data_IF_762307219240
#
_entry.id   IF_762307219240
#
_cell.length_a   1.000
_cell.length_b   1.000
_cell.length_c   1.000
_cell.angle_alpha   90.00
_cell.angle_beta   90.00
_cell.angle_gamma   90.00
#
_symmetry.space_group_name_H-M   'P 1'
#
loop_
_entity.id
_entity.type
_entity.pdbx_description
1 polymer ?
#
# COMPACT_ATOMS: atom_id res chain seq x y z
N UNK A 1 -9.03 0.07 -18.33
CA UNK A 1 -10.31 -0.87 -17.74
C UNK A 1 -10.38 -1.72 -16.98
N UNK A 2 -10.79 -3.06 -17.55
CA UNK A 2 -10.54 -4.68 -16.98
C UNK A 2 -9.20 -4.55 -15.88
N UNK A 3 -8.63 -4.01 -16.24
CA UNK A 3 -7.05 -4.39 -15.34
C UNK A 3 -7.52 -3.74 -13.57
N UNK A 4 -7.78 -2.52 -14.41
CA UNK A 4 -8.07 -1.52 -12.55
C UNK A 4 -9.43 -1.91 -12.00
N UNK A 5 -10.60 -2.38 -12.91
CA UNK A 5 -11.41 -3.26 -12.14
C UNK A 5 -10.90 -4.28 -11.25
N UNK A 6 -10.18 -5.37 -11.88
CA UNK A 6 -10.02 -6.60 -11.38
C UNK A 6 -8.96 -6.36 -9.97
N UNK A 7 -7.86 -5.22 -10.02
CA UNK A 7 -6.99 -4.88 -9.33
C UNK A 7 -8.00 -4.15 -8.19
N UNK A 8 -9.20 -3.68 -7.89
CA UNK A 8 -10.07 -3.01 -7.31
C UNK A 8 -10.84 -4.01 -6.50
N UNK A 9 -11.07 -5.24 -6.87
CA UNK A 9 -11.66 -5.85 -6.52
C UNK A 9 -11.20 -6.59 -5.69
N UNK A 10 -9.76 -7.14 -5.65
CA UNK A 10 -8.52 -7.87 -5.46
C UNK A 10 -8.35 -6.71 -3.99
N UNK A 11 -8.55 -5.09 -3.86
CA UNK A 11 -7.90 -4.52 -2.98
C UNK A 11 -9.43 -4.31 -1.81
N UNK A 12 -10.60 -4.27 -2.84
CA UNK A 12 -11.77 -4.47 -1.86
C UNK A 12 -11.83 -5.86 -1.20
N UNK A 13 -11.39 -6.95 -2.07
CA UNK A 13 -11.46 -8.27 -0.82
C UNK A 13 -9.67 -8.16 0.26
N UNK A 14 -9.31 -7.62 0.28
CA UNK A 14 -7.54 -6.94 1.23
C UNK A 14 -8.92 -6.81 2.30
N UNK A 15 -9.40 -5.53 1.69
CA UNK A 15 -10.32 -4.50 2.56
C UNK A 15 -10.96 -4.88 3.84
N UNK A 16 -11.79 -5.77 2.83
CA UNK A 16 -12.81 -6.93 3.93
C UNK A 16 -12.48 -7.88 5.06
N UNK A 17 -11.32 -8.22 4.39
CA UNK A 17 -10.61 -9.42 4.88
C UNK A 17 -10.19 -8.68 6.51
N UNK A 18 -9.63 -7.26 6.16
CA UNK A 18 -8.75 -6.15 7.20
C UNK A 18 -10.18 -5.91 8.28
N UNK A 19 -11.36 -5.49 7.65
CA UNK A 19 -12.07 -5.09 8.35
C UNK A 19 -12.62 -6.67 9.12
N UNK A 20 -12.79 -7.82 9.06
CA UNK A 20 -12.94 -9.14 9.78
C UNK A 20 -11.83 -8.72 10.92
N UNK A 21 -10.62 -8.78 10.69
CA UNK A 21 -10.15 -8.37 12.10
C UNK A 21 -9.73 -7.60 12.91
N UNK A 22 -10.24 -6.45 12.29
CA UNK A 22 -10.46 -5.19 13.26
C UNK A 22 -11.72 -5.71 13.98
N UNK A 23 -12.70 -6.77 13.78
CA UNK A 23 -13.09 -6.97 14.81
C UNK A 23 -12.85 -7.53 16.18
N UNK A 24 -11.34 -8.16 15.88
CA UNK A 24 -10.94 -9.26 16.63
C UNK A 24 -10.27 -8.23 17.60
N UNK A 25 -9.28 -7.02 17.03
CA UNK A 25 -8.13 -6.32 18.13
C UNK A 25 -8.01 -4.61 17.38
N UNK A 26 -7.51 -4.29 18.38
CA UNK A 26 -6.38 -3.24 18.58
C UNK A 26 -5.25 -3.21 17.61
N UNK A 27 -5.36 -4.54 16.85
CA UNK A 27 -4.11 -4.65 16.19
C UNK A 27 -4.09 -4.61 15.00
N UNK A 28 -5.24 -4.20 14.16
CA UNK A 28 -5.35 -3.15 12.76
C UNK A 28 -5.17 -2.23 12.90
N UNK A 29 -3.50 -1.63 11.82
CA UNK A 29 -3.46 -0.10 11.79
C UNK A 29 -3.39 0.09 10.51
N UNK A 30 -3.77 1.07 10.48
CA UNK A 30 -3.50 1.82 8.90
C UNK A 30 -3.42 2.93 8.81
N UNK A 31 -2.23 3.35 7.86
CA UNK A 31 -2.20 4.67 7.73
C UNK A 31 -2.76 4.94 5.54
N UNK A 32 -2.66 6.23 5.32
CA UNK A 32 -3.32 6.66 4.56
C UNK A 32 -2.42 7.97 4.37
N UNK A 33 -2.41 7.76 2.42
CA UNK A 33 -2.37 9.34 2.01
C UNK A 33 -2.60 9.29 0.56
N UNK A 34 -2.45 10.54 0.30
CA UNK A 34 -3.48 10.95 -1.50
C UNK A 34 -2.71 11.68 -2.13
N UNK A 35 -1.91 11.48 -3.10
CA UNK A 35 -1.39 12.93 -4.29
C UNK A 35 -2.47 12.96 -5.39
N UNK A 36 -2.65 14.15 -5.68
CA UNK A 36 -3.31 15.09 -6.88
C UNK A 36 -2.92 15.31 -7.68
N UNK A 37 -2.59 15.83 -8.76
CA UNK A 37 -2.21 16.08 -9.41
C UNK A 37 -2.03 16.29 -11.07
N UNK A 38 -2.79 17.17 -11.82
CA UNK A 38 -3.48 17.22 -13.02
C UNK A 38 -4.47 16.34 -13.44
N UNK A 39 -4.78 15.94 -12.35
CA UNK A 39 -6.13 15.28 -12.89
C UNK A 39 -5.33 13.67 -12.55
N UNK A 40 -4.38 13.39 -12.39
CA UNK A 40 -4.57 12.16 -11.21
C UNK A 40 -4.48 12.08 -10.18
N UNK A 41 -4.57 11.05 -9.53
CA UNK A 41 -5.46 10.79 -8.13
C UNK A 41 -4.70 9.40 -7.86
N UNK A 42 -3.32 9.43 -6.82
CA UNK A 42 -3.38 8.28 -6.26
C UNK A 42 -3.09 8.26 -4.79
N UNK A 43 -4.35 7.16 -4.35
CA UNK A 43 -4.28 6.13 -2.84
C UNK A 43 -2.63 5.26 -2.73
N UNK A 44 -2.21 6.01 -1.68
CA UNK A 44 -1.47 5.53 -0.96
C UNK A 44 -2.06 4.56 0.47
N UNK A 45 -1.50 3.29 0.46
CA UNK A 45 -2.40 2.86 1.71
C UNK A 45 -1.12 1.85 2.68
N UNK A 46 -1.08 2.04 3.76
CA UNK A 46 -0.35 0.76 4.40
C UNK A 46 -0.93 0.04 5.39
N UNK A 47 -1.62 -0.25 5.36
CA UNK A 47 -1.95 -1.44 6.73
C UNK A 47 -1.53 -2.70 7.54
N UNK A 48 -2.35 -2.97 8.97
CA UNK A 48 -1.96 -4.05 9.45
C UNK A 48 -2.94 -5.03 9.27
N UNK A 49 -2.91 -6.46 9.15
CA UNK A 49 -3.46 -7.34 10.23
C UNK A 49 -2.64 -8.41 10.89
N UNK A 50 -2.75 -9.15 11.87
CA UNK A 50 -2.26 -9.49 13.09
C UNK A 50 -0.67 -9.93 12.59
N UNK A 51 -0.57 -10.26 11.63
CA UNK A 51 0.68 -10.92 11.32
C UNK A 51 1.17 -10.78 9.76
N UNK A 52 0.42 -9.86 9.06
CA UNK A 52 0.98 -9.68 7.62
C UNK A 52 0.64 -7.77 7.65
N UNK A 53 1.76 -7.74 7.01
CA UNK A 53 1.81 -6.22 6.70
C UNK A 53 1.58 -5.74 4.96
N UNK A 54 1.08 -5.01 5.01
CA UNK A 54 0.50 -4.50 3.60
C UNK A 54 0.88 -3.14 2.76
N UNK A 55 1.14 -2.61 1.87
CA UNK A 55 1.12 -1.59 1.53
C UNK A 55 0.75 -1.86 -0.20
N UNK A 56 0.01 -0.77 -0.62
CA UNK A 56 -0.72 -0.71 -1.75
C UNK A 56 -1.05 1.12 -2.10
N UNK A 57 -0.55 0.90 -3.72
CA UNK A 57 -1.04 2.90 -4.39
C UNK A 57 -2.21 2.15 -5.37
N UNK A 58 -2.90 3.02 -5.80
CA UNK A 58 -4.15 2.35 -6.45
C UNK A 58 -4.27 4.13 -7.00
N UNK A 59 -4.37 4.44 -8.44
CA UNK A 59 -4.44 4.81 -9.32
C UNK A 59 -5.82 5.36 -10.10
N UNK A 60 -6.22 6.50 -10.19
CA UNK A 60 -7.50 6.76 -11.12
C UNK A 60 -6.40 6.48 -12.90
N UNK A 61 -5.33 6.92 -13.11
CA UNK A 61 -4.98 6.61 -14.71
C UNK A 61 -3.53 5.76 -14.08
N UNK A 62 -3.67 5.62 -15.42
CA UNK A 62 -2.22 4.99 -15.88
C UNK A 62 -0.91 5.71 -15.34
N UNK A 63 -0.40 5.48 -14.54
CA UNK A 63 1.33 5.88 -14.10
C UNK A 63 2.44 5.22 -14.74
N UNK A 64 3.17 6.00 -15.63
CA UNK A 64 4.35 5.58 -16.29
C UNK A 64 5.20 4.29 -15.62
N UNK A 65 5.64 4.66 -14.27
CA UNK A 65 6.28 4.48 -13.31
C UNK A 65 5.65 4.54 -11.60
N UNK A 66 5.55 3.30 -11.29
CA UNK A 66 4.91 3.44 -9.80
C UNK A 66 5.97 2.37 -8.94
N UNK A 67 6.29 3.05 -7.39
CA UNK A 67 7.18 2.51 -6.68
C UNK A 67 6.87 2.43 -5.61
N UNK A 68 7.25 1.31 -4.88
CA UNK A 68 6.76 1.32 -3.21
C UNK A 68 8.14 0.35 -2.79
N UNK A 69 9.20 1.20 -1.68
CA UNK A 69 9.57 0.47 -0.75
C UNK A 69 9.12 0.41 0.61
N UNK A 70 9.13 -0.55 1.51
CA UNK A 70 8.44 -0.15 2.91
C UNK A 70 9.36 -1.45 3.52
N UNK A 71 8.83 -1.32 4.75
CA UNK A 71 9.07 -2.11 5.73
C UNK A 71 7.94 -2.65 6.66
N UNK A 72 7.91 -4.47 7.50
CA UNK A 72 6.98 -4.18 7.96
C UNK A 72 8.28 -4.45 9.51
N UNK A 73 7.60 -4.31 10.51
CA UNK A 73 8.50 -4.22 11.87
C UNK A 73 7.47 -4.61 13.12
N UNK A 74 8.05 -5.53 13.77
CA UNK A 74 7.93 -5.71 15.20
C UNK A 74 9.19 -5.33 16.07
N UNK A 75 9.24 -5.52 17.64
CA UNK A 75 10.62 -5.78 18.16
C UNK A 75 11.67 -6.77 18.14
N UNK A 76 11.12 -7.83 17.05
CA UNK A 76 12.00 -8.86 17.37
C UNK A 76 12.81 -9.45 15.80
N UNK A 77 11.78 -8.76 14.64
CA UNK A 77 12.23 -8.64 13.33
C UNK A 77 11.36 -7.97 12.42
N UNK A 78 11.94 -7.78 11.05
CA UNK A 78 11.27 -7.07 9.84
C UNK A 78 11.52 -8.15 9.09
N UNK A 79 10.68 -7.68 8.13
CA UNK A 79 10.67 -7.95 6.18
C UNK A 79 10.71 -6.65 5.45
N UNK A 80 10.77 -6.59 4.61
CA UNK A 80 10.83 -5.42 3.49
C UNK A 80 10.09 -6.34 2.68
N UNK A 81 9.08 -4.55 1.81
CA UNK A 81 8.37 -4.66 1.17
C UNK A 81 8.98 -3.92 -0.18
N UNK A 82 8.35 -4.23 -1.53
CA UNK A 82 9.11 -3.90 -2.45
C UNK A 82 7.80 -4.28 -3.79
N UNK A 83 7.30 -3.23 -4.62
CA UNK A 83 6.58 -3.38 -5.72
C UNK A 83 7.35 -2.31 -6.92
N UNK A 84 7.05 -2.13 -8.00
CA UNK A 84 7.57 -1.48 -9.15
C UNK A 84 6.35 -2.20 -9.97
N UNK A 85 6.15 -1.23 -10.80
CA UNK A 85 5.35 -1.23 -11.85
C UNK A 85 5.38 -0.29 -12.96
N UNK A 86 5.29 -0.30 -14.13
CA UNK A 86 5.09 0.28 -15.39
C UNK A 86 3.79 0.41 -16.33
N UNK A 87 3.50 1.73 -16.43
CA UNK A 87 2.17 1.62 -17.04
C UNK A 87 1.13 0.72 -16.12
N UNK A 88 1.12 1.12 -15.30
CA UNK A 88 0.33 0.16 -14.22
C UNK A 88 -1.04 1.62 -13.48
N UNK A 89 -1.87 0.65 -12.67
CA UNK A 89 -2.66 1.59 -11.81
C UNK A 89 -2.37 1.34 -10.65
N UNK A 90 -1.84 -0.02 -10.84
CA UNK A 90 -1.69 -0.68 -9.43
C UNK A 90 -1.04 -1.26 -8.85
N UNK A 91 -0.02 -0.87 -7.65
CA UNK A 91 1.35 -1.63 -7.21
C UNK A 91 0.65 -2.15 -5.59
N UNK A 92 1.50 -3.00 -5.08
CA UNK A 92 1.38 -3.83 -3.72
C UNK A 92 1.96 -4.44 -3.21
N UNK A 93 2.46 -5.03 -2.46
CA UNK A 93 3.29 -5.97 -1.26
C UNK A 93 2.78 -6.57 -0.50
N UNK A 94 3.32 -7.73 0.18
CA UNK A 94 2.83 -7.78 1.91
C UNK A 94 3.87 -8.51 2.34
N UNK A 95 3.95 -8.59 3.69
CA UNK A 95 4.87 -9.33 4.15
C UNK A 95 4.49 -10.11 5.74
N UNK A 96 4.96 -11.45 5.57
CA UNK A 96 4.20 -11.71 7.24
C UNK A 96 5.49 -11.97 7.85
N UNK A 97 4.77 -11.45 9.25
CA UNK A 97 6.08 -12.01 10.86
C UNK A 97 5.55 -12.96 11.72
N UNK A 98 6.12 -13.64 11.88
CA UNK A 98 6.04 -14.73 12.87
C UNK A 98 5.17 -14.28 14.67
N UNK A 99 5.34 -13.31 14.63
CA UNK A 99 4.67 -12.79 16.51
C UNK A 99 4.42 -11.43 15.97
N UNK A 100 3.68 -11.36 14.82
CA UNK A 100 2.76 -9.78 14.52
C UNK A 100 3.43 -8.85 13.96
N UNK A 101 2.70 -7.85 13.49
CA UNK A 101 3.13 -6.86 13.12
C UNK A 101 2.46 -5.45 13.59
N UNK A 102 3.64 -4.34 14.19
CA UNK A 102 3.67 -3.50 15.28
C UNK A 102 3.75 -2.48 14.24
N UNK A 103 4.34 -2.53 13.07
CA UNK A 103 4.33 -1.11 12.25
C UNK A 103 4.83 -1.73 10.94
N UNK A 104 3.77 -1.21 9.52
CA UNK A 104 4.18 -0.65 8.42
C UNK A 104 4.35 0.45 7.90
N UNK A 105 5.73 0.74 7.03
CA UNK A 105 6.14 1.86 6.36
C UNK A 105 6.56 1.48 5.07
N UNK A 106 5.83 2.64 4.44
CA UNK A 106 6.70 2.27 2.92
C UNK A 106 6.53 4.09 2.39
N UNK A 107 7.61 4.13 1.33
CA UNK A 107 7.95 5.17 0.59
C UNK A 107 7.57 4.81 -0.58
N UNK A 108 6.66 5.60 -1.42
CA UNK A 108 6.06 5.89 -3.17
C UNK A 108 6.69 6.39 -3.91
N UNK A 109 6.90 6.02 -4.94
CA UNK A 109 6.98 6.74 -5.77
C UNK A 109 6.30 6.53 -7.17
N UNK A 110 6.59 7.92 -7.78
CA UNK A 110 5.48 8.15 -8.84
C UNK A 110 6.23 8.61 -10.20
N UNK A 111 6.12 8.55 -11.27
CA UNK A 111 6.13 9.48 -12.42
C UNK A 111 5.16 8.73 -13.45
N UNK A 112 5.00 10.30 -13.74
CA UNK A 112 4.04 9.85 -14.81
C UNK A 112 4.69 10.40 -16.50
N UNK A 113 3.65 9.95 -17.46
CA UNK A 113 4.35 10.14 -19.01
C UNK A 113 4.23 11.82 -19.22
N UNK A 114 3.69 12.46 -18.38
CA UNK A 114 3.67 14.18 -18.63
C UNK A 114 4.83 14.55 -18.05
N UNK A 115 5.57 13.87 -16.90
CA UNK A 115 7.00 14.49 -16.18
C UNK A 115 6.57 14.46 -14.88
N UNK A 116 5.61 14.64 -14.32
CA UNK A 116 5.04 14.76 -13.02
C UNK A 116 5.63 13.75 -11.94
N UNK A 117 6.29 14.25 -11.16
CA UNK A 117 6.92 13.26 -9.77
C UNK A 117 6.55 13.98 -8.95
N UNK A 118 6.55 12.45 -8.31
CA UNK A 118 5.84 12.61 -6.44
C UNK A 118 6.55 11.00 -5.50
N UNK A 119 6.94 12.05 -4.26
CA UNK A 119 7.41 10.84 -3.39
C UNK A 119 6.51 10.99 -2.04
N UNK A 120 6.44 10.56 -1.82
CA UNK A 120 5.32 9.91 -0.96
C UNK A 120 5.97 8.81 0.88
N UNK A 121 5.86 9.35 2.16
CA UNK A 121 6.17 8.56 3.10
C UNK A 121 4.59 8.26 3.32
N UNK A 122 4.40 6.68 4.30
CA UNK A 122 3.02 6.18 4.57
C UNK A 122 3.62 5.78 5.71
N UNK A 123 2.95 5.23 6.53
CA UNK A 123 3.26 4.67 7.90
C UNK A 123 2.05 4.55 8.85
N UNK A 124 1.71 3.24 9.35
CA UNK A 124 1.06 2.50 10.15
C UNK A 124 1.52 1.89 11.43
N UNK A 125 1.28 2.54 12.66
CA UNK A 125 1.78 1.81 14.05
C UNK A 125 2.42 2.88 15.03
N UNK A 126 3.10 1.86 15.67
CA UNK A 126 3.58 2.87 16.98
C UNK A 126 5.13 3.48 16.50
#
# INVERSE_FOLDING_TARGET
>A
MKTKFIKRIAAAGMAVACMVATTISAFALEGRSNWNENGYSVDMKVYTDYLTGYAEADSNYTIEEMRLDGVVSNPYSHAYLYAYGENTYYISDSAKLQYGVDKVEANYYFYTSEGYEHSQYVNAGK
#
